data_IF_210920239680
#
_entry.id   IF_210920239680
#
_cell.length_a   1.000
_cell.length_b   1.000
_cell.length_c   1.000
_cell.angle_alpha   90.00
_cell.angle_beta   90.00
_cell.angle_gamma   90.00
#
_symmetry.space_group_name_H-M   'P 1'
#
loop_
_entity.id
_entity.type
_entity.pdbx_description
1 polymer ?
#
# COMPACT_ATOMS: atom_id res chain seq x y z
N UNK A 1 9.88 -22.44 31.77
CA UNK A 1 9.99 -21.07 31.17
C UNK A 1 9.09 -21.93 29.81
N UNK A 2 8.07 -21.60 29.51
CA UNK A 2 7.61 -21.56 27.68
C UNK A 2 8.13 -20.69 26.93
N UNK A 3 9.05 -20.89 26.25
CA UNK A 3 9.65 -19.91 25.11
C UNK A 3 8.16 -19.89 24.56
N UNK A 4 6.92 -18.89 24.64
CA UNK A 4 6.45 -18.37 23.42
C UNK A 4 7.50 -17.86 22.19
N UNK A 5 7.22 -18.07 21.49
CA UNK A 5 7.56 -18.07 19.89
C UNK A 5 6.83 -17.28 19.43
N UNK A 6 7.30 -15.81 19.10
CA UNK A 6 6.92 -14.22 19.52
C UNK A 6 6.79 -14.93 17.48
N UNK A 7 5.62 -15.28 17.24
CA UNK A 7 5.04 -15.12 16.06
C UNK A 7 4.99 -13.26 15.53
N UNK A 8 5.95 -13.18 14.74
CA UNK A 8 6.43 -12.13 13.91
C UNK A 8 5.00 -11.29 13.47
N UNK A 9 4.80 -9.87 13.17
CA UNK A 9 3.38 -9.79 13.02
C UNK A 9 3.07 -9.98 11.36
N UNK A 10 1.70 -10.08 10.78
CA UNK A 10 1.71 -10.18 9.59
C UNK A 10 2.18 -8.67 9.04
N UNK A 11 2.17 -8.38 7.49
CA UNK A 11 2.31 -6.66 7.13
C UNK A 11 0.66 -6.50 7.61
N UNK A 12 -0.86 -6.82 7.63
CA UNK A 12 -1.93 -6.27 8.10
C UNK A 12 -1.76 -6.36 9.58
N UNK A 13 -1.49 -6.93 10.20
CA UNK A 13 -1.32 -6.71 11.38
C UNK A 13 -0.37 -5.36 11.91
N UNK A 14 0.40 -5.22 11.46
CA UNK A 14 1.63 -4.05 11.52
C UNK A 14 0.71 -2.56 11.00
N UNK A 15 -0.37 -2.89 10.17
CA UNK A 15 -1.57 -2.03 9.46
C UNK A 15 -2.22 -1.45 10.31
N UNK A 16 -2.98 -2.31 11.00
CA UNK A 16 -3.91 -2.27 11.78
C UNK A 16 -3.53 -1.61 12.91
N UNK A 17 -2.37 -1.92 14.11
CA UNK A 17 -1.86 -1.39 15.09
C UNK A 17 -0.90 0.28 14.75
N UNK A 18 -1.08 0.25 13.71
CA UNK A 18 -0.24 1.33 13.52
C UNK A 18 -1.54 2.66 12.79
N UNK A 19 -2.64 2.14 12.65
CA UNK A 19 -4.03 2.87 11.98
C UNK A 19 -5.33 3.33 12.87
N UNK A 20 -6.12 3.21 12.80
CA UNK A 20 -7.45 3.65 13.60
C UNK A 20 -8.44 2.49 12.96
N UNK A 21 -7.89 1.58 12.37
CA UNK A 21 -9.14 0.66 11.85
C UNK A 21 -9.06 -0.61 12.77
N UNK A 22 -10.56 -1.06 12.93
CA UNK A 22 -11.13 -2.12 13.72
C UNK A 22 -10.52 -3.39 13.33
N UNK A 23 -10.67 -3.70 12.04
CA UNK A 23 -10.42 -5.36 11.92
C UNK A 23 -9.05 -5.25 10.86
N UNK A 24 -8.62 -6.88 11.06
CA UNK A 24 -7.48 -7.40 9.43
C UNK A 24 -8.66 -7.18 8.55
N UNK A 25 -9.95 -7.39 8.20
CA UNK A 25 -10.47 -7.27 7.11
C UNK A 25 -10.45 -5.69 6.56
N UNK A 26 -10.69 -4.44 7.08
CA UNK A 26 -10.52 -3.31 6.90
C UNK A 26 -9.32 -2.60 6.65
N UNK A 27 -8.34 -3.49 7.05
CA UNK A 27 -6.70 -3.16 6.93
C UNK A 27 -6.38 -3.74 5.32
N UNK A 28 -7.14 -5.35 5.09
CA UNK A 28 -6.63 -5.99 4.09
C UNK A 28 -7.43 -5.09 2.82
N UNK A 29 -8.66 -4.23 2.90
CA UNK A 29 -9.60 -3.02 1.88
C UNK A 29 -8.53 -2.20 1.87
N UNK A 30 -8.43 -1.38 2.84
CA UNK A 30 -7.80 -0.38 2.78
C UNK A 30 -6.18 0.21 2.26
N UNK A 31 -5.54 -1.48 2.45
CA UNK A 31 -4.35 -1.61 1.91
C UNK A 31 -4.49 -1.86 0.41
N UNK A 32 -5.21 -2.44 0.02
CA UNK A 32 -5.98 -2.71 -1.59
C UNK A 32 -6.22 -1.49 -2.37
N UNK A 33 -6.89 -0.62 -1.62
CA UNK A 33 -7.20 0.54 -2.16
C UNK A 33 -5.77 1.89 -2.36
N UNK A 34 -4.81 1.67 -1.36
CA UNK A 34 -3.68 2.69 -1.37
C UNK A 34 -2.69 1.78 -2.33
N UNK A 35 -2.48 0.77 -2.03
CA UNK A 35 -1.57 -0.23 -3.26
C UNK A 35 -2.44 0.33 -5.16
N UNK A 36 -3.20 -0.13 -5.10
CA UNK A 36 -4.27 0.19 -6.16
C UNK A 36 -4.10 2.30 -6.74
N UNK A 37 -4.04 2.93 -5.86
CA UNK A 37 -3.99 4.00 -6.05
C UNK A 37 -2.78 4.84 -6.30
N UNK A 38 -1.79 3.96 -5.59
CA UNK A 38 -0.35 3.90 -5.73
C UNK A 38 0.11 3.79 -7.51
N UNK A 39 -0.36 1.95 -7.51
CA UNK A 39 -0.07 2.05 -9.12
C UNK A 39 -0.64 2.49 -10.15
N UNK A 40 -1.51 3.40 -10.22
CA UNK A 40 -2.20 4.02 -10.53
C UNK A 40 -1.10 5.56 -11.14
N UNK A 41 -0.33 6.12 -10.12
CA UNK A 41 0.66 6.90 -10.21
C UNK A 41 1.53 6.74 -10.46
N UNK A 42 2.31 5.56 -11.11
CA UNK A 42 3.58 4.90 -11.75
C UNK A 42 3.09 4.55 -13.37
N UNK A 43 4.51 4.07 -13.62
CA UNK A 43 4.14 3.22 -15.02
C UNK A 43 4.21 2.35 -14.56
N UNK A 44 3.92 0.78 -15.44
CA UNK A 44 4.03 -0.61 -14.91
C UNK A 44 5.55 -0.70 -14.85
N UNK A 45 6.39 -0.69 -15.54
CA UNK A 45 7.64 -1.08 -15.31
C UNK A 45 8.26 -0.12 -13.92
N UNK A 46 7.37 0.68 -13.31
CA UNK A 46 8.21 0.54 -11.41
C UNK A 46 7.27 -0.20 -10.64
N UNK A 47 5.93 -0.15 -11.30
CA UNK A 47 5.33 -1.02 -10.43
C UNK A 47 5.75 -2.55 -10.34
N UNK A 48 6.47 -3.41 -11.67
CA UNK A 48 7.00 -4.18 -11.32
C UNK A 48 8.09 -4.13 -10.73
N UNK A 49 9.19 -3.36 -11.06
CA UNK A 49 10.46 -3.37 -9.95
C UNK A 49 9.72 -3.26 -8.63
N UNK A 50 8.62 -2.66 -8.16
CA UNK A 50 8.68 -2.30 -6.65
C UNK A 50 8.19 -3.85 -6.19
N UNK A 51 7.07 -4.54 -7.04
CA UNK A 51 6.88 -6.14 -7.04
C UNK A 51 8.02 -6.95 -6.38
N UNK A 52 8.86 -7.18 -7.55
CA UNK A 52 9.75 -7.29 -7.19
C UNK A 52 10.72 -7.44 -6.08
N UNK A 53 10.67 -6.09 -5.35
CA UNK A 53 11.20 -5.58 -4.26
C UNK A 53 10.87 -6.34 -3.28
N UNK A 54 9.30 -6.02 -3.16
CA UNK A 54 8.75 -6.69 -2.72
C UNK A 54 8.65 -8.56 -2.14
N UNK A 55 8.62 -9.26 -3.31
CA UNK A 55 8.92 -10.49 -3.44
C UNK A 55 10.26 -10.78 -3.10
N UNK A 56 11.86 -10.16 -3.45
CA UNK A 56 12.59 -10.66 -2.83
C UNK A 56 12.91 -10.49 -1.09
N UNK A 57 12.13 -9.24 -0.46
CA UNK A 57 12.35 -8.62 0.50
C UNK A 57 11.81 -9.35 1.78
N UNK A 58 10.46 -9.37 1.48
CA UNK A 58 9.18 -9.79 2.45
C UNK A 58 9.34 -10.92 2.98
N UNK A 59 9.34 -10.71 4.51
CA UNK A 59 9.93 -11.84 4.99
C UNK A 59 8.68 -13.22 5.63
N UNK A 60 8.78 -14.49 5.21
CA UNK A 60 7.62 -15.19 5.04
C UNK A 60 6.55 -15.19 5.99
N UNK A 61 6.26 -14.23 7.23
CA UNK A 61 5.20 -13.72 7.63
C UNK A 61 4.43 -12.60 7.38
N UNK A 62 5.07 -12.29 6.49
CA UNK A 62 4.20 -11.04 5.57
C UNK A 62 3.76 -11.12 4.11
N UNK A 63 4.02 -12.53 3.86
CA UNK A 63 3.96 -12.86 2.22
C UNK A 63 2.66 -12.26 1.41
N UNK A 64 2.14 -12.10 2.42
CA UNK A 64 0.12 -11.55 1.72
C UNK A 64 0.08 -9.83 1.46
N UNK A 65 1.51 -9.43 1.80
CA UNK A 65 1.95 -7.93 1.18
C UNK A 65 1.98 -8.29 -0.42
N UNK A 66 2.83 -9.03 -1.00
CA UNK A 66 2.70 -9.17 -2.28
C UNK A 66 1.45 -9.58 -3.07
N UNK A 67 0.37 -10.52 -2.46
CA UNK A 67 -0.69 -10.69 -3.26
C UNK A 67 -1.36 -9.28 -3.18
N UNK A 68 -1.09 -8.14 -2.06
CA UNK A 68 -2.16 -7.00 -2.03
C UNK A 68 -1.50 -5.90 -3.05
N UNK A 69 -0.44 -6.02 -3.30
CA UNK A 69 0.11 -5.12 -4.13
C UNK A 69 0.10 -6.03 -5.34
N UNK A 70 -0.63 -7.26 -5.78
CA UNK A 70 -0.66 -7.65 -7.73
C UNK A 70 -1.99 -7.09 -7.40
N UNK A 71 -2.81 -7.67 -6.25
CA UNK A 71 -4.48 -7.18 -6.00
C UNK A 71 -5.07 -8.60 -7.55
N UNK A 72 -5.19 -9.59 -6.64
CA UNK A 72 -5.36 -10.45 -8.01
C UNK A 72 -6.66 -9.82 -8.32
N UNK A 73 -7.69 -9.40 -8.12
CA UNK A 73 -9.20 -9.03 -8.52
C UNK A 73 -9.17 -8.00 -9.63
N UNK A 74 -8.69 -7.62 -9.56
CA UNK A 74 -8.37 -6.48 -10.48
C UNK A 74 -7.77 -6.64 -11.96
N UNK A 75 -7.33 -8.21 -11.72
CA UNK A 75 -6.73 -9.01 -12.97
C UNK A 75 -8.02 -9.66 -13.41
N UNK A 76 -8.75 -9.75 -12.92
CA UNK A 76 -10.56 -10.50 -13.54
C UNK A 76 -11.82 -9.52 -14.01
N UNK A 77 -11.11 -8.32 -14.06
CA UNK A 77 -11.89 -7.16 -14.43
C UNK A 77 -10.93 -6.34 -15.12
N UNK A 78 -10.75 -6.50 -16.24
CA UNK A 78 -10.63 -5.67 -17.57
C UNK A 78 -8.99 -4.55 -17.58
N UNK A 79 -7.95 -5.36 -17.17
CA UNK A 79 -7.32 -4.86 -18.08
C UNK A 79 -7.91 -4.45 -19.50
N UNK A 80 -8.05 -3.44 -20.05
CA UNK A 80 -8.45 -2.94 -21.22
C UNK A 80 -7.01 -2.86 -21.53
N UNK A 81 -6.35 -3.42 -22.39
CA UNK A 81 -4.70 -3.75 -22.72
C UNK A 81 -4.88 -2.53 -23.45
N UNK A 82 -5.12 -1.27 -23.49
CA UNK A 82 -4.52 0.46 -23.97
C UNK A 82 -4.24 0.89 -23.03
N UNK A 83 -3.69 0.71 -22.15
CA UNK A 83 -2.59 1.92 -22.26
C UNK A 83 -1.07 1.45 -21.36
N UNK A 84 0.35 0.96 -22.12
CA UNK A 84 1.30 1.03 -21.27
C UNK A 84 1.40 2.34 -20.80
N UNK A 85 0.87 3.28 -20.91
CA UNK A 85 1.54 4.34 -20.88
C UNK A 85 0.74 5.88 -19.87
N UNK A 86 -0.51 5.44 -18.81
CA UNK A 86 -0.82 5.69 -17.55
C UNK A 86 -0.17 6.23 -16.48
N UNK A 87 0.56 6.83 -16.45
CA UNK A 87 0.96 7.74 -15.10
C UNK A 87 -0.48 8.88 -14.49
N UNK A 88 -1.45 8.43 -13.63
CA UNK A 88 -2.28 9.40 -13.81
C UNK A 88 -1.76 10.82 -12.97
N UNK A 89 -2.22 11.70 -12.98
CA UNK A 89 -1.83 13.23 -12.19
C UNK A 89 -2.72 12.71 -11.01
N UNK A 90 -2.80 11.85 -9.85
CA UNK A 90 -3.96 12.27 -8.79
C UNK A 90 -3.46 13.29 -7.71
N UNK A 91 -4.10 13.87 -7.39
CA UNK A 91 -4.07 15.40 -6.44
C UNK A 91 -4.44 14.23 -4.93
N UNK A 92 -3.88 14.89 -4.55
CA UNK A 92 -4.00 14.37 -2.82
C UNK A 92 -5.22 14.33 -2.13
N UNK A 93 -5.91 15.32 -2.47
CA UNK A 93 -7.42 15.41 -2.15
C UNK A 93 -7.90 14.22 -2.55
N UNK A 94 -7.74 13.80 -4.18
CA UNK A 94 -8.28 12.50 -4.80
C UNK A 94 -8.04 11.29 -4.28
N UNK A 95 -6.59 11.17 -3.93
CA UNK A 95 -6.34 10.15 -3.41
C UNK A 95 -6.68 9.71 -2.05
N UNK A 96 -7.03 10.84 -1.14
CA UNK A 96 -7.58 10.64 0.38
C UNK A 96 -8.78 10.17 -0.19
N UNK A 97 -9.72 11.05 -0.68
CA UNK A 97 -11.31 10.74 -1.39
C UNK A 97 -11.37 8.99 -1.86
N UNK A 98 -10.37 9.13 -2.23
CA UNK A 98 -10.61 7.32 -3.30
C UNK A 98 -10.67 6.44 -1.85
N UNK A 99 -9.21 6.36 -1.11
CA UNK A 99 -8.98 6.02 -0.30
C UNK A 99 -10.32 5.81 0.70
N UNK A 100 -11.05 6.75 1.19
CA UNK A 100 -12.42 6.89 2.29
C UNK A 100 -13.15 5.99 1.03
N UNK A 101 -14.02 6.45 -0.14
CA UNK A 101 -15.03 5.93 -0.68
C UNK A 101 -14.55 4.04 -1.07
N UNK A 102 -13.54 3.63 -1.93
CA UNK A 102 -13.15 2.96 -2.30
C UNK A 102 -13.02 2.04 -0.86
N UNK A 103 -12.33 2.17 -0.25
CA UNK A 103 -12.03 1.61 0.76
C UNK A 103 -13.02 1.34 1.67
N UNK A 104 -14.11 1.87 2.21
CA UNK A 104 -15.50 1.79 2.92
C UNK A 104 -14.63 1.99 4.13
N UNK A 105 -14.13 3.13 3.95
CA UNK A 105 -13.33 3.54 5.35
C UNK A 105 -14.77 3.68 7.00
N UNK A 106 -14.60 3.60 7.93
CA UNK A 106 -15.27 3.55 8.56
C UNK A 106 -15.53 4.89 9.33
N UNK A 107 -16.50 5.71 9.79
CA UNK A 107 -17.00 7.21 10.04
C UNK A 107 -16.21 7.17 11.25
N UNK A 108 -15.15 8.57 10.90
CA UNK A 108 -14.08 8.83 11.87
C UNK A 108 -12.67 8.34 12.06
N UNK A 109 -12.33 7.07 11.17
CA UNK A 109 -11.15 6.59 10.40
C UNK A 109 -10.55 7.93 9.81
N UNK A 110 -9.29 8.11 9.69
CA UNK A 110 -8.49 9.66 9.17
C UNK A 110 -7.84 8.75 7.66
N UNK A 111 -8.28 9.33 6.45
CA UNK A 111 -7.52 8.57 5.09
C UNK A 111 -6.14 8.76 5.41
N UNK A 112 -5.28 9.58 5.89
CA UNK A 112 -4.20 10.23 6.39
C UNK A 112 -3.18 9.28 6.96
N UNK A 113 -4.24 8.87 8.32
CA UNK A 113 -3.44 8.17 8.93
C UNK A 113 -3.45 6.30 8.84
N UNK A 114 -4.47 5.87 7.87
CA UNK A 114 -4.42 4.84 7.25
C UNK A 114 -3.70 4.61 5.92
N UNK A 115 -3.34 5.77 5.29
CA UNK A 115 -2.06 5.86 4.30
C UNK A 115 -1.09 6.04 4.98
N UNK A 116 -0.71 6.75 6.14
CA UNK A 116 0.75 6.74 6.97
C UNK A 116 1.14 4.98 7.28
N UNK A 117 0.04 4.60 7.99
CA UNK A 117 0.30 3.28 8.33
C UNK A 117 0.77 2.10 7.46
N UNK A 118 -0.21 1.78 6.38
CA UNK A 118 0.20 1.26 5.10
C UNK A 118 1.54 1.81 4.54
N UNK A 119 1.88 2.83 4.76
CA UNK A 119 3.29 3.76 3.95
C UNK A 119 4.79 2.95 4.75
N UNK A 120 4.32 3.19 6.33
CA UNK A 120 5.38 2.99 7.18
C UNK A 120 5.70 1.25 7.30
N UNK A 121 4.42 0.43 7.14
CA UNK A 121 4.47 -0.98 6.97
C UNK A 121 5.24 -1.47 5.79
N UNK A 122 4.86 -0.78 4.51
CA UNK A 122 5.78 -0.82 3.00
C UNK A 122 7.07 -0.46 2.94
N UNK A 123 7.70 0.33 3.65
CA UNK A 123 8.66 0.93 3.63
C UNK A 123 9.81 0.10 4.55
N UNK A 124 9.17 -0.71 5.48
CA UNK A 124 10.06 -1.34 6.31
C UNK A 124 10.80 -2.61 5.45
N UNK A 125 9.95 -3.16 4.01
CA UNK A 125 10.64 -3.95 3.33
C UNK A 125 11.32 -3.78 1.99
N UNK A 126 10.54 -2.62 1.62
CA UNK A 126 11.25 -1.98 0.83
C UNK A 126 12.58 -1.48 0.82
N UNK A 127 13.34 -1.86 -0.32
CA UNK A 127 14.70 -1.30 -0.43
C UNK A 127 15.17 0.54 -0.27
N UNK A 128 15.80 1.01 0.27
CA UNK A 128 15.88 2.40 0.33
C UNK A 128 15.95 3.08 -1.26
N UNK A 129 16.51 2.35 -2.23
CA UNK A 129 16.27 2.66 -3.68
C UNK A 129 14.86 3.01 -4.01
N UNK A 130 14.09 1.74 -4.09
CA UNK A 130 12.66 1.59 -4.40
C UNK A 130 11.47 2.63 -3.33
N UNK A 131 12.24 2.83 -2.07
CA UNK A 131 11.93 3.77 -0.94
C UNK A 131 11.55 5.43 -2.14
N UNK A 132 13.12 5.79 -2.47
CA UNK A 132 13.29 6.84 -2.97
C UNK A 132 12.71 7.30 -4.48
N UNK A 133 12.23 6.06 -4.87
CA UNK A 133 11.94 6.26 -6.41
C UNK A 133 10.21 6.45 -6.35
N UNK A 134 9.87 5.88 -5.33
CA UNK A 134 8.53 5.83 -4.99
C UNK A 134 8.17 7.39 -4.50
N UNK A 135 8.79 7.75 -3.39
CA UNK A 135 8.75 9.06 -2.96
C UNK A 135 8.45 10.33 -4.21
N UNK A 136 9.35 10.14 -5.02
CA UNK A 136 9.22 11.15 -6.41
C UNK A 136 8.56 11.59 -7.14
N UNK A 137 7.96 10.41 -6.82
CA UNK A 137 6.55 10.29 -8.15
C UNK A 137 5.07 10.63 -6.81
N UNK A 138 5.29 10.83 -5.97
CA UNK A 138 4.04 10.92 -5.13
C UNK A 138 3.93 12.75 -5.14
N UNK A 139 2.74 13.28 -4.78
CA UNK A 139 2.33 14.77 -5.27
C UNK A 139 2.35 15.14 -3.80
N UNK A 140 2.94 16.01 -3.73
CA UNK A 140 2.45 16.68 -2.31
C UNK A 140 2.89 16.21 -0.92
N UNK A 141 1.69 15.99 -0.61
CA UNK A 141 0.95 15.77 0.65
C UNK A 141 1.48 14.27 1.07
N UNK A 142 0.73 13.47 0.03
CA UNK A 142 1.72 12.62 -0.32
C UNK A 142 2.48 11.99 -0.04
N UNK A 143 3.63 12.34 -0.50
CA UNK A 143 5.00 12.55 -0.63
C UNK A 143 5.42 12.57 0.91
N UNK A 144 4.86 13.76 1.13
CA UNK A 144 5.51 14.68 2.98
C UNK A 144 4.68 12.92 3.72
N UNK A 145 3.40 12.04 3.57
CA UNK A 145 3.12 10.97 4.59
C UNK A 145 4.00 10.29 4.15
N UNK A 146 4.40 10.08 3.03
CA UNK A 146 5.66 8.46 2.53
C UNK A 146 6.55 8.79 3.65
N UNK A 147 7.05 9.97 3.29
CA UNK A 147 8.92 10.35 3.80
C UNK A 147 8.62 10.43 5.17
N UNK A 148 7.60 11.06 5.96
CA UNK A 148 7.21 10.89 7.51
C UNK A 148 6.36 9.40 7.95
N UNK A 149 6.45 8.40 7.30
CA UNK A 149 5.91 7.09 7.72
C UNK A 149 7.00 6.04 8.36
#
# INVERSE_FOLDING_TARGET
MTSQSQKQPSFLDKVLERSSLQSLNDAQRATNIVFRILRDMMLNKTSDQIEKDLKERTPESEQEVIDLWQDPNVMVAFFSRISPVQKLHIKPGTFMLRLQQEGALPDGVRPEEVTKAVFSATREILSPERNKEIAALLPGEIQQIWEGA
#
